data_IF_751461025194
#
_entry.id   IF_751461025194
#
_cell.length_a   1.000
_cell.length_b   1.000
_cell.length_c   1.000
_cell.angle_alpha   90.00
_cell.angle_beta   90.00
_cell.angle_gamma   90.00
#
_symmetry.space_group_name_H-M   'P 1'
#
loop_
_entity.id
_entity.type
_entity.pdbx_description
1 polymer ?
#
# COMPACT_ATOMS: atom_id res chain seq x y z
N UNK A 1 -18.19 8.73 40.11
CA UNK A 1 -19.39 9.76 39.96
C UNK A 1 -19.01 9.79 38.59
N UNK A 2 -17.74 10.66 38.27
CA UNK A 2 -17.92 10.84 36.89
C UNK A 2 -17.81 10.31 35.80
N UNK A 3 -17.56 8.67 36.23
CA UNK A 3 -18.06 7.82 35.03
C UNK A 3 -18.85 7.42 34.53
N UNK A 4 -20.04 7.55 36.13
CA UNK A 4 -21.56 7.46 36.05
C UNK A 4 -22.24 8.57 35.21
N UNK A 5 -21.83 9.68 35.04
CA UNK A 5 -22.00 11.34 34.60
C UNK A 5 -22.11 10.49 33.01
N UNK A 6 -20.55 10.16 32.66
CA UNK A 6 -20.34 10.17 31.49
C UNK A 6 -20.63 9.02 30.89
N UNK A 7 -21.07 8.09 31.44
CA UNK A 7 -22.39 6.52 31.01
C UNK A 7 -24.04 7.27 30.90
N UNK A 8 -24.15 8.18 32.05
CA UNK A 8 -26.04 8.71 31.60
C UNK A 8 -25.76 9.82 30.87
N UNK A 9 -24.88 10.50 30.58
CA UNK A 9 -24.86 11.79 29.54
C UNK A 9 -24.20 11.87 28.13
N UNK A 10 -22.64 11.22 28.26
CA UNK A 10 -21.64 11.16 27.29
C UNK A 10 -22.55 10.48 26.01
N UNK A 11 -23.22 9.30 26.34
CA UNK A 11 -23.65 8.64 25.14
C UNK A 11 -24.77 9.70 23.91
N UNK A 12 -25.62 10.66 24.63
CA UNK A 12 -26.67 11.80 24.30
C UNK A 12 -25.57 12.76 23.86
N UNK A 13 -24.60 13.02 23.96
CA UNK A 13 -23.76 14.14 23.36
C UNK A 13 -22.60 13.92 22.06
N UNK A 14 -22.57 12.24 22.48
CA UNK A 14 -21.87 11.71 21.33
C UNK A 14 -22.57 11.21 19.88
N UNK A 15 -24.19 11.09 20.44
CA UNK A 15 -24.94 11.16 19.16
C UNK A 15 -25.30 12.58 18.43
N UNK A 16 -25.43 13.92 19.69
CA UNK A 16 -25.81 15.10 19.13
C UNK A 16 -24.48 15.76 18.42
N UNK A 17 -23.10 15.32 18.78
CA UNK A 17 -22.36 15.78 17.97
C UNK A 17 -22.06 14.58 16.43
N UNK A 18 -22.23 14.13 16.76
CA UNK A 18 -22.12 12.78 15.42
C UNK A 18 -23.78 13.92 14.40
N UNK A 19 -24.37 13.85 14.69
CA UNK A 19 -25.77 14.35 13.80
C UNK A 19 -25.60 15.86 13.44
N UNK A 20 -24.77 16.49 13.99
CA UNK A 20 -24.44 18.04 14.39
C UNK A 20 -23.50 18.24 12.93
N UNK A 21 -22.63 16.98 13.14
CA UNK A 21 -21.42 16.92 12.20
C UNK A 21 -21.84 16.93 10.74
N UNK A 22 -22.97 15.81 10.66
CA UNK A 22 -23.44 15.05 9.40
C UNK A 22 -24.13 15.38 8.96
N UNK A 23 -25.13 16.56 9.45
CA UNK A 23 -25.84 17.58 8.73
C UNK A 23 -25.31 19.12 8.55
N UNK A 24 -24.23 19.18 9.22
CA UNK A 24 -23.44 20.48 8.81
C UNK A 24 -22.98 20.13 7.50
N UNK A 25 -22.07 18.44 7.39
CA UNK A 25 -21.08 18.15 5.81
C UNK A 25 -22.21 18.00 4.96
N UNK A 26 -23.31 17.65 5.29
CA UNK A 26 -24.37 17.56 4.17
C UNK A 26 -25.26 18.73 3.89
N UNK A 27 -25.23 19.48 4.60
CA UNK A 27 -25.58 21.18 4.10
C UNK A 27 -24.45 21.56 3.19
N UNK A 28 -23.05 21.44 3.62
CA UNK A 28 -22.10 22.15 2.59
C UNK A 28 -21.99 21.12 1.83
N UNK A 29 -22.12 19.66 1.63
CA UNK A 29 -22.10 19.30 0.36
C UNK A 29 -23.40 19.54 -0.42
N UNK A 30 -24.42 19.98 -0.63
CA UNK A 30 -25.95 20.22 -1.11
C UNK A 30 -25.75 21.38 -1.38
N UNK A 31 -24.69 22.49 -0.50
CA UNK A 31 -24.93 23.70 -0.89
C UNK A 31 -23.68 23.94 -2.19
N UNK A 32 -22.95 23.17 -2.42
CA UNK A 32 -21.52 22.89 -3.36
C UNK A 32 -22.09 22.15 -4.52
N UNK A 33 -23.30 20.83 -4.66
CA UNK A 33 -24.09 20.18 -5.87
C UNK A 33 -24.86 21.77 -6.72
N UNK A 34 -25.43 22.46 -5.43
CA UNK A 34 -26.30 23.61 -6.34
C UNK A 34 -25.71 24.48 -7.18
N UNK A 35 -24.66 24.81 -5.93
CA UNK A 35 -23.47 25.88 -6.91
C UNK A 35 -23.51 25.23 -8.33
N UNK A 36 -22.73 24.18 -8.13
CA UNK A 36 -22.48 23.31 -9.86
C UNK A 36 -23.72 23.32 -10.69
N UNK A 37 -24.70 22.84 -9.94
CA UNK A 37 -25.98 23.02 -10.67
C UNK A 37 -26.38 24.34 -11.52
N UNK A 38 -26.31 25.52 -10.86
CA UNK A 38 -26.48 26.69 -11.36
C UNK A 38 -25.16 27.24 -12.35
N UNK A 39 -24.03 26.57 -12.49
CA UNK A 39 -22.85 27.06 -13.02
C UNK A 39 -23.08 25.54 -14.06
N UNK A 40 -23.65 24.58 -14.22
CA UNK A 40 -23.71 23.79 -15.74
C UNK A 40 -23.17 24.22 -17.03
N UNK A 41 -23.53 25.47 -17.23
CA UNK A 41 -22.29 25.66 -18.79
C UNK A 41 -20.99 25.80 -18.72
N UNK A 42 -20.31 25.70 -17.40
CA UNK A 42 -19.14 25.08 -17.20
C UNK A 42 -18.71 23.76 -16.09
N UNK A 43 -19.13 23.77 -15.34
CA UNK A 43 -19.72 22.50 -14.54
C UNK A 43 -20.13 20.84 -15.17
N UNK A 44 -19.95 20.03 -15.55
CA UNK A 44 -20.08 18.68 -15.72
C UNK A 44 -20.92 18.01 -14.92
N UNK A 45 -20.33 18.19 -13.75
CA UNK A 45 -20.98 17.01 -12.52
C UNK A 45 -20.21 17.50 -11.65
N UNK A 46 -19.59 16.25 -10.85
CA UNK A 46 -18.93 16.68 -9.95
C UNK A 46 -18.19 14.84 -9.42
N UNK A 47 -16.51 14.78 -9.00
CA UNK A 47 -15.74 14.31 -9.07
C UNK A 47 -15.78 13.64 -6.72
N UNK A 48 -16.07 12.09 -6.76
CA UNK A 48 -15.80 11.82 -5.52
C UNK A 48 -14.41 11.96 -4.83
N UNK A 49 -14.15 12.78 -4.10
CA UNK A 49 -12.82 12.74 -3.58
C UNK A 49 -13.15 12.18 -1.88
N UNK A 50 -11.54 11.79 -1.61
CA UNK A 50 -11.58 11.30 -0.57
C UNK A 50 -10.04 10.99 -0.08
N UNK A 51 -9.99 10.93 1.13
CA UNK A 51 -8.07 11.31 1.75
C UNK A 51 -7.61 10.08 1.25
N UNK A 52 -7.66 8.91 1.24
CA UNK A 52 -6.83 8.00 0.67
C UNK A 52 -5.70 7.30 1.78
N UNK A 53 -6.26 7.55 2.73
CA UNK A 53 -5.51 6.99 4.20
C UNK A 53 -5.74 5.97 4.68
N UNK A 54 -4.98 5.60 5.75
CA UNK A 54 -5.33 4.15 5.85
C UNK A 54 -6.28 4.26 6.99
N UNK A 55 -6.92 5.67 7.74
CA UNK A 55 -8.08 5.33 7.99
C UNK A 55 -9.69 5.52 6.78
N UNK A 56 -9.64 5.81 5.79
CA UNK A 56 -10.57 5.58 4.83
C UNK A 56 -10.76 4.33 4.59
N UNK A 57 -12.44 4.19 4.59
CA UNK A 57 -12.91 3.14 4.44
C UNK A 57 -12.69 2.69 3.09
N UNK A 58 -13.15 1.77 3.01
CA UNK A 58 -13.20 0.39 1.77
C UNK A 58 -14.35 1.33 0.11
N UNK A 59 -15.20 2.05 0.57
CA UNK A 59 -16.10 2.61 0.31
C UNK A 59 -15.59 3.63 -0.34
N UNK A 60 -15.21 4.45 0.39
CA UNK A 60 -14.31 6.08 -0.52
C UNK A 60 -13.24 5.56 -0.84
N UNK A 61 -12.68 4.45 -0.95
CA UNK A 61 -11.28 4.00 -1.75
C UNK A 61 -12.38 3.89 -3.08
N UNK A 62 -13.13 2.80 -2.96
CA UNK A 62 -14.05 2.18 -4.40
C UNK A 62 -14.29 3.64 -5.26
N UNK A 63 -14.59 4.51 -4.32
CA UNK A 63 -15.84 5.77 -5.23
C UNK A 63 -14.81 7.04 -5.10
N UNK A 64 -13.37 6.92 -5.16
CA UNK A 64 -12.75 8.45 -4.71
C UNK A 64 -12.56 7.93 -6.92
N UNK A 65 -12.41 9.32 -7.23
CA UNK A 65 -12.49 9.59 -8.53
C UNK A 65 -13.66 9.40 -9.68
N UNK A 66 -14.31 8.93 -8.90
CA UNK A 66 -15.81 8.05 -9.41
C UNK A 66 -16.72 9.92 -10.11
N UNK A 67 -16.92 9.97 -11.81
CA UNK A 67 -17.75 11.02 -11.63
C UNK A 67 -18.95 11.06 -11.41
N UNK A 68 -20.09 11.66 -11.30
CA UNK A 68 -21.27 11.88 -11.12
C UNK A 68 -22.00 12.68 -11.44
N UNK A 69 -23.33 12.75 -11.44
CA UNK A 69 -23.80 14.01 -12.44
C UNK A 69 -24.20 15.16 -11.21
N UNK A 70 -24.76 16.27 -11.94
CA UNK A 70 -25.45 17.62 -11.02
C UNK A 70 -26.52 16.91 -10.46
N UNK A 71 -27.30 16.04 -10.85
CA UNK A 71 -28.51 15.96 -10.31
C UNK A 71 -28.66 14.71 -9.09
N UNK A 72 -27.31 13.93 -9.23
CA UNK A 72 -26.71 13.10 -8.53
C UNK A 72 -25.92 13.58 -6.60
N UNK A 73 -27.14 13.28 -5.45
CA UNK A 73 -26.77 13.97 -4.32
C UNK A 73 -25.26 12.98 -3.89
N UNK A 74 -24.75 13.44 -3.16
CA UNK A 74 -23.72 12.72 -2.44
C UNK A 74 -24.05 11.54 -1.27
N UNK A 75 -24.20 10.61 -1.44
CA UNK A 75 -25.14 10.13 -0.31
C UNK A 75 -24.34 8.94 0.23
N UNK A 76 -23.32 9.71 1.66
CA UNK A 76 -22.82 9.48 2.67
C UNK A 76 -23.45 8.69 3.59
N UNK A 77 -22.27 8.35 4.53
CA UNK A 77 -22.50 7.71 5.30
C UNK A 77 -22.73 8.97 6.82
N UNK A 78 -22.82 8.43 8.37
CA UNK A 78 -22.92 9.45 9.24
C UNK A 78 -21.26 9.41 9.38
N UNK A 79 -20.67 10.94 10.14
CA UNK A 79 -18.99 11.36 10.25
C UNK A 79 -18.18 10.81 8.78
N UNK A 80 -19.05 10.59 7.46
CA UNK A 80 -17.80 10.29 6.42
C UNK A 80 -17.68 11.71 6.50
N UNK A 81 -16.11 11.73 5.78
CA UNK A 81 -14.92 12.74 5.00
C UNK A 81 -14.71 13.04 3.72
N UNK A 82 -15.48 12.16 3.09
CA UNK A 82 -15.71 12.53 1.43
C UNK A 82 -16.02 13.57 1.13
N UNK A 83 -15.25 14.23 0.11
CA UNK A 83 -16.47 15.48 -0.29
C UNK A 83 -16.27 16.03 -2.43
N UNK A 84 -17.26 16.46 -2.69
CA UNK A 84 -17.60 16.58 -4.45
C UNK A 84 -16.17 18.17 -4.46
N UNK A 85 -15.37 17.30 -5.64
CA UNK A 85 -14.91 18.16 -6.46
C UNK A 85 -14.97 19.04 -7.90
N UNK A 86 -15.24 20.01 -8.39
CA UNK A 86 -15.82 20.17 -9.75
C UNK A 86 -15.47 19.34 -10.92
N UNK A 87 -16.06 18.86 -11.30
CA UNK A 87 -15.85 17.95 -13.20
C UNK A 87 -16.06 19.16 -13.64
N UNK A 88 -15.49 19.68 -14.50
CA UNK A 88 -15.35 20.77 -15.65
C UNK A 88 -15.22 20.58 -16.96
N UNK A 89 -15.88 21.58 -17.67
CA UNK A 89 -15.52 21.45 -19.16
C UNK A 89 -14.23 21.16 -19.56
N UNK A 90 -14.09 20.99 -20.48
CA UNK A 90 -12.80 21.13 -21.33
C UNK A 90 -12.63 22.40 -22.06
N UNK A 91 -11.24 22.46 -22.25
CA UNK A 91 -11.23 24.25 -23.29
C UNK A 91 -11.75 23.93 -24.31
N UNK A 92 -11.92 23.07 -25.06
CA UNK A 92 -12.26 22.44 -26.42
C UNK A 92 -13.87 22.97 -26.15
N UNK A 93 -14.57 22.62 -25.28
CA UNK A 93 -16.11 22.66 -25.08
C UNK A 93 -16.74 23.59 -24.84
N UNK A 94 -15.50 24.93 -24.12
CA UNK A 94 -15.48 26.41 -24.16
C UNK A 94 -15.33 26.97 -25.40
N UNK A 95 -14.97 26.07 -26.17
CA UNK A 95 -14.72 27.07 -27.43
C UNK A 95 -13.35 27.19 -27.43
N UNK A 96 -12.73 26.62 -26.53
CA UNK A 96 -11.10 27.52 -26.81
C UNK A 96 -10.39 25.93 -27.86
N UNK A 97 -9.78 26.29 -28.97
CA UNK A 97 -8.89 25.41 -29.37
C UNK A 97 -7.49 25.25 -28.92
N UNK A 98 -6.60 24.17 -29.02
CA UNK A 98 -5.18 24.25 -29.21
C UNK A 98 -4.38 24.44 -28.00
N UNK A 99 -5.60 24.55 -26.58
CA UNK A 99 -5.15 25.13 -25.11
C UNK A 99 -5.16 23.42 -24.93
N UNK A 100 -3.86 23.01 -23.52
CA UNK A 100 -3.63 22.10 -23.19
C UNK A 100 -4.47 22.18 -21.59
N UNK A 101 -4.95 21.09 -21.73
CA UNK A 101 -5.89 20.45 -20.38
C UNK A 101 -5.25 20.56 -19.19
N UNK A 102 -5.71 21.96 -18.07
CA UNK A 102 -4.66 21.80 -17.15
C UNK A 102 -5.43 21.19 -15.81
N UNK A 103 -7.08 20.97 -15.99
CA UNK A 103 -7.65 20.40 -15.07
C UNK A 103 -6.72 18.86 -14.46
N UNK A 104 -7.07 18.76 -13.42
CA UNK A 104 -6.23 17.92 -12.54
C UNK A 104 -6.77 16.36 -12.73
N UNK A 105 -5.72 15.06 -13.28
CA UNK A 105 -6.13 14.15 -13.63
C UNK A 105 -6.60 13.13 -12.21
N UNK A 106 -7.33 12.92 -11.64
CA UNK A 106 -7.57 12.31 -10.20
C UNK A 106 -7.49 11.22 -10.88
N UNK A 107 -6.53 10.26 -10.08
CA UNK A 107 -6.23 8.74 -10.14
C UNK A 107 -7.35 8.12 -9.52
N UNK A 108 -8.14 6.93 -9.68
CA UNK A 108 -9.06 6.31 -9.04
C UNK A 108 -8.59 5.56 -8.02
N UNK A 109 -9.25 5.50 -6.82
CA UNK A 109 -9.49 4.76 -6.06
C UNK A 109 -8.92 3.55 -6.34
N UNK A 110 -9.04 2.11 -6.93
CA UNK A 110 -8.83 1.26 -7.00
C UNK A 110 -7.45 1.20 -7.44
N UNK A 111 -6.72 1.41 -8.29
CA UNK A 111 -5.30 2.15 -9.15
C UNK A 111 -4.83 2.49 -8.00
N UNK A 112 -5.44 3.35 -7.48
CA UNK A 112 -4.26 4.04 -6.41
C UNK A 112 -4.13 3.09 -4.88
N UNK A 113 -5.64 1.94 -4.68
CA UNK A 113 -4.65 1.26 -3.60
C UNK A 113 -4.16 0.33 -3.65
N UNK A 114 -4.06 -0.11 -5.03
CA UNK A 114 -3.20 -0.96 -5.34
C UNK A 114 -1.34 -1.02 -5.27
N UNK A 115 -1.28 0.30 -5.17
CA UNK A 115 -0.12 1.21 -4.96
C UNK A 115 0.40 0.71 -3.53
N UNK A 116 -0.75 0.49 -2.82
CA UNK A 116 -0.24 0.49 -1.19
C UNK A 116 0.21 -1.08 -1.20
N UNK A 117 1.17 -0.56 0.03
CA UNK A 117 2.00 -1.91 0.56
C UNK A 117 0.71 -2.47 1.19
N UNK A 118 0.92 -4.40 1.08
CA UNK A 118 0.11 -4.82 1.79
C UNK A 118 -0.68 -4.22 3.02
N UNK A 119 0.40 -4.24 4.26
CA UNK A 119 -0.06 -3.71 5.45
C UNK A 119 -1.02 -2.40 5.35
N UNK A 120 -0.59 -1.46 4.71
CA UNK A 120 -1.48 -0.86 4.68
C UNK A 120 -3.14 -1.03 4.03
N UNK A 121 -3.13 -1.60 3.05
CA UNK A 121 -4.31 -2.46 2.53
C UNK A 121 -4.98 -3.69 3.36
N UNK A 122 -4.37 -4.19 4.12
CA UNK A 122 -4.67 -4.95 5.02
C UNK A 122 -5.40 -3.60 6.21
N UNK A 123 -4.97 -3.15 6.71
CA UNK A 123 -5.43 -1.68 7.77
C UNK A 123 -6.45 -1.51 7.23
N UNK A 124 -6.85 -1.02 6.19
CA UNK A 124 -8.06 -0.63 5.23
C UNK A 124 -9.02 -1.52 4.83
N UNK A 125 -8.89 -2.12 4.65
CA UNK A 125 -10.17 -3.63 4.60
C UNK A 125 -9.92 -4.22 5.41
N UNK A 126 -9.29 -4.59 6.41
CA UNK A 126 -9.19 -5.62 7.82
C UNK A 126 -8.84 -6.82 7.54
N UNK A 127 -8.56 -8.24 7.80
CA UNK A 127 -7.85 -9.45 7.79
C UNK A 127 -8.99 -10.16 6.71
N UNK A 128 -10.28 -10.18 6.51
CA UNK A 128 -10.75 -11.52 5.62
C UNK A 128 -10.99 -10.83 4.61
N UNK A 129 -11.54 -8.96 4.31
CA UNK A 129 -11.56 -9.16 2.99
C UNK A 129 -10.17 -8.50 2.31
N UNK A 130 -9.04 -8.52 2.82
CA UNK A 130 -7.88 -8.22 2.53
C UNK A 130 -7.15 -9.65 1.90
N UNK A 131 -7.91 -10.64 2.34
CA UNK A 131 -7.61 -12.07 2.02
C UNK A 131 -8.54 -12.06 0.56
N UNK A 132 -10.00 -12.10 1.05
CA UNK A 132 -10.58 -11.76 -0.50
C UNK A 132 -10.43 -11.29 -1.48
N UNK A 133 -9.74 -10.27 -1.06
CA UNK A 133 -9.43 -8.82 -2.11
C UNK A 133 -8.02 -9.58 -2.95
N UNK A 134 -7.00 -10.01 -2.05
CA UNK A 134 -5.78 -10.66 -2.73
C UNK A 134 -5.94 -12.25 -3.23
N UNK A 135 -7.08 -13.02 -2.58
CA UNK A 135 -7.82 -13.99 -3.93
C UNK A 135 -8.43 -13.48 -5.04
N UNK A 136 -8.51 -12.31 -5.34
CA UNK A 136 -9.13 -12.03 -6.78
C UNK A 136 -10.80 -12.34 -6.35
N UNK A 137 -11.14 -12.47 -4.96
CA UNK A 137 -12.42 -12.75 -4.63
C UNK A 137 -13.48 -11.64 -4.76
N UNK A 138 -13.05 -10.78 -4.53
CA UNK A 138 -13.61 -9.06 -4.66
C UNK A 138 -13.00 -8.32 -5.15
N UNK A 139 -13.59 -6.59 -5.57
CA UNK A 139 -13.09 -5.83 -5.64
C UNK A 139 -13.71 -4.53 -4.36
N UNK A 140 -12.82 -3.05 -4.65
CA UNK A 140 -13.30 -2.55 -4.02
C UNK A 140 -14.58 -1.80 -4.18
N UNK A 141 -15.12 -2.25 -5.26
CA UNK A 141 -16.72 -1.91 -5.98
C UNK A 141 -17.67 -2.90 -5.34
N UNK A 142 -17.32 -3.75 -4.94
CA UNK A 142 -18.10 -4.74 -4.67
C UNK A 142 -18.33 -4.55 -2.94
N UNK A 143 -17.88 -4.02 -2.21
CA UNK A 143 -18.14 -3.50 -0.91
C UNK A 143 -19.16 -1.99 -1.17
N UNK A 144 -19.07 -1.72 -2.16
CA UNK A 144 -20.29 -0.60 -2.27
C UNK A 144 -21.54 -0.59 -2.01
N UNK A 145 -21.93 -1.24 -0.80
CA UNK A 145 -23.58 -0.94 -0.74
C UNK A 145 -24.39 0.75 -0.54
N UNK A 146 -25.47 0.57 -0.92
CA UNK A 146 -26.57 1.79 -0.82
C UNK A 146 -27.53 1.37 -0.44
N UNK A 147 -27.92 1.74 0.90
CA UNK A 147 -29.52 1.89 1.34
C UNK A 147 -30.22 3.11 2.09
N UNK A 148 -31.45 2.82 2.11
CA UNK A 148 -32.59 3.82 2.67
C UNK A 148 -32.51 4.03 4.33
N UNK A 149 -32.62 4.82 4.90
CA UNK A 149 -32.59 5.06 6.06
C UNK A 149 -34.31 5.99 6.60
N UNK A 150 -34.44 5.94 7.29
CA UNK A 150 -35.76 6.67 7.68
C UNK A 150 -34.95 8.13 8.46
N UNK A 151 -33.93 7.56 9.08
CA UNK A 151 -33.28 8.90 9.93
C UNK A 151 -32.64 9.76 9.18
N UNK A 152 -31.78 8.76 8.18
CA UNK A 152 -30.78 9.61 7.21
C UNK A 152 -30.77 9.87 5.43
N UNK A 153 -31.73 9.48 5.27
CA UNK A 153 -32.06 9.19 3.54
C UNK A 153 -31.48 8.14 3.19
N UNK A 154 -30.94 8.26 2.07
CA UNK A 154 -30.17 7.37 0.94
C UNK A 154 -28.70 7.58 1.47
N UNK A 155 -28.06 6.22 1.51
CA UNK A 155 -27.07 6.31 2.34
C UNK A 155 -25.63 4.91 1.89
N UNK A 156 -24.91 5.14 1.17
CA UNK A 156 -23.53 4.27 1.36
C UNK A 156 -23.13 3.76 1.87
N UNK A 157 -22.65 2.42 2.21
CA UNK A 157 -22.11 1.36 3.35
C UNK A 157 -21.20 0.59 2.90
N UNK A 158 -20.54 0.23 3.51
CA UNK A 158 -19.65 -0.91 3.05
C UNK A 158 -20.60 -2.22 3.53
N UNK A 159 -20.42 -3.41 2.31
CA UNK A 159 -20.90 -4.73 2.07
C UNK A 159 -20.17 -5.49 3.44
N UNK A 160 -20.87 -6.19 3.69
CA UNK A 160 -20.33 -7.57 4.47
C UNK A 160 -20.09 -8.74 3.64
N UNK A 161 -18.84 -9.42 4.21
CA UNK A 161 -18.68 -10.43 3.50
C UNK A 161 -20.01 -11.24 2.89
N UNK A 162 -20.40 -11.82 4.16
CA UNK A 162 -22.12 -12.63 3.90
C UNK A 162 -22.81 -11.76 3.24
N UNK A 163 -23.02 -10.65 2.59
CA UNK A 163 -23.55 -9.97 1.22
C UNK A 163 -22.94 -10.24 0.19
N UNK A 164 -21.53 -10.55 0.44
CA UNK A 164 -21.05 -10.79 -0.87
C UNK A 164 -21.18 -12.10 -1.44
N UNK A 165 -21.61 -13.18 -0.27
CA UNK A 165 -21.80 -14.92 -0.64
C UNK A 165 -19.95 -15.10 -0.42
N UNK A 166 -19.80 -14.89 0.54
CA UNK A 166 -18.28 -15.18 1.08
C UNK A 166 -18.22 -15.43 2.60
N UNK A 167 -17.31 -16.58 2.96
CA UNK A 167 -17.08 -17.46 4.10
C UNK A 167 -16.22 -16.36 5.11
N UNK A 168 -16.46 -15.34 6.04
CA UNK A 168 -15.33 -14.66 6.86
C UNK A 168 -14.71 -15.49 7.61
N UNK A 169 -15.30 -16.72 7.80
CA UNK A 169 -14.42 -17.58 9.11
C UNK A 169 -13.50 -18.40 7.91
N UNK A 170 -13.90 -18.79 6.70
CA UNK A 170 -12.88 -19.15 6.02
C UNK A 170 -10.91 -18.60 5.48
N UNK A 171 -11.48 -17.17 5.45
CA UNK A 171 -10.88 -16.05 4.82
C UNK A 171 -9.59 -15.68 6.13
N UNK A 172 -10.68 -15.78 6.95
CA UNK A 172 -9.73 -15.79 8.09
C UNK A 172 -8.96 -17.16 8.38
N UNK A 173 -9.11 -17.73 8.27
CA UNK A 173 -8.55 -19.18 8.62
C UNK A 173 -7.14 -19.00 7.24
N UNK A 174 -7.05 -18.47 6.13
CA UNK A 174 -6.10 -17.89 5.71
C UNK A 174 -5.29 -17.34 6.16
N UNK A 175 -5.88 -15.95 6.36
CA UNK A 175 -5.07 -14.71 6.54
C UNK A 175 -4.55 -15.43 7.93
N UNK A 176 -4.72 -16.09 9.06
CA UNK A 176 -3.73 -16.54 10.09
C UNK A 176 -2.68 -17.67 9.35
N UNK A 177 -2.20 -17.72 8.31
CA UNK A 177 -1.23 -18.24 7.71
C UNK A 177 -0.72 -17.40 6.94
N UNK A 178 -0.79 -16.11 6.53
CA UNK A 178 -0.41 -15.10 5.97
C UNK A 178 0.74 -14.52 6.88
N UNK A 179 1.86 -15.03 5.84
CA UNK A 179 3.03 -14.00 6.99
C UNK A 179 3.23 -12.70 7.12
N UNK A 180 2.28 -11.85 6.64
CA UNK A 180 1.77 -10.51 7.05
C UNK A 180 1.54 -10.37 8.29
N UNK A 181 0.79 -11.28 8.88
CA UNK A 181 0.31 -11.08 10.62
C UNK A 181 1.66 -11.38 11.15
N UNK A 182 2.57 -11.56 11.15
CA UNK A 182 3.69 -11.84 11.57
C UNK A 182 5.08 -10.53 11.16
N UNK A 183 4.48 -10.06 10.04
CA UNK A 183 6.10 -9.04 9.68
C UNK A 183 6.08 -8.36 10.73
N UNK A 184 7.61 -7.98 10.63
CA UNK A 184 8.28 -7.30 11.85
C UNK A 184 8.40 -6.23 10.97
N UNK A 185 8.45 -4.97 12.35
CA UNK A 185 8.40 -4.07 12.19
C UNK A 185 9.56 -3.48 12.16
N UNK A 186 10.02 -2.02 11.27
CA UNK A 186 11.47 -1.90 10.63
C UNK A 186 12.31 -1.70 12.15
N UNK A 187 12.14 -1.31 12.75
CA UNK A 187 13.23 -1.03 13.95
C UNK A 187 13.85 -2.17 15.01
N UNK A 188 13.04 -3.08 14.85
CA UNK A 188 13.38 -4.52 15.56
C UNK A 188 13.91 -5.35 14.45
N UNK A 189 13.24 -4.87 12.97
CA UNK A 189 14.33 -5.60 11.89
C UNK A 189 15.83 -5.45 12.06
N UNK A 190 15.96 -4.03 12.51
CA UNK A 190 17.08 -3.39 11.91
C UNK A 190 18.12 -3.91 13.25
N UNK A 191 17.75 -3.92 14.54
CA UNK A 191 18.74 -4.57 15.51
C UNK A 191 18.68 -6.15 15.09
N UNK A 192 18.09 -6.85 14.26
CA UNK A 192 18.03 -8.47 14.07
C UNK A 192 19.07 -8.12 13.23
N UNK A 193 18.96 -7.51 12.04
CA UNK A 193 19.81 -6.92 11.09
C UNK A 193 21.33 -7.29 11.65
N UNK A 194 21.64 -5.86 12.39
CA UNK A 194 22.61 -5.69 13.44
C UNK A 194 23.47 -6.76 14.04
N UNK A 195 22.71 -7.45 14.67
CA UNK A 195 22.89 -8.91 15.80
C UNK A 195 23.23 -10.28 15.21
N UNK A 196 22.65 -10.09 13.49
CA UNK A 196 22.77 -11.27 12.45
C UNK A 196 24.51 -11.04 11.92
N UNK A 197 24.45 -10.09 11.39
CA UNK A 197 25.79 -9.45 10.69
C UNK A 197 27.16 -9.82 11.33
N UNK A 198 26.97 -8.88 12.97
CA UNK A 198 27.80 -9.10 13.70
C UNK A 198 28.49 -10.74 14.17
N UNK A 199 27.51 -11.20 13.91
CA UNK A 199 27.67 -12.98 14.36
C UNK A 199 28.29 -13.86 12.92
N UNK A 200 27.93 -13.10 11.66
CA UNK A 200 27.93 -14.14 10.86
C UNK A 200 28.06 -13.50 9.38
N UNK A 201 28.74 -12.56 9.61
CA UNK A 201 30.01 -11.36 8.36
C UNK A 201 28.72 -11.14 7.64
N UNK A 202 27.45 -11.15 7.80
CA UNK A 202 26.06 -11.29 6.37
C UNK A 202 24.91 -11.91 7.45
N UNK A 203 24.24 -11.60 6.33
CA UNK A 203 22.51 -11.68 6.87
C UNK A 203 21.46 -11.57 5.56
N UNK A 204 20.70 -12.16 5.26
CA UNK A 204 19.34 -11.63 4.36
C UNK A 204 18.22 -11.63 5.54
N UNK A 205 17.39 -10.77 5.69
CA UNK A 205 15.93 -10.44 6.92
C UNK A 205 15.01 -10.06 5.69
N UNK A 206 14.00 -10.66 5.71
CA UNK A 206 12.74 -10.12 4.79
C UNK A 206 11.74 -9.97 6.33
N UNK A 207 10.97 -8.21 6.04
CA UNK A 207 9.92 -7.74 7.03
C UNK A 207 8.81 -9.30 7.36
N UNK A 208 8.56 -9.96 6.06
CA UNK A 208 7.81 -11.13 6.42
C UNK A 208 8.24 -12.34 6.64
N UNK A 209 9.39 -12.75 6.72
CA UNK A 209 9.52 -14.07 7.34
C UNK A 209 10.53 -13.99 8.06
N UNK A 210 11.35 -13.01 9.09
CA UNK A 210 12.66 -12.80 9.35
C UNK A 210 13.76 -13.56 8.77
N UNK A 211 14.27 -13.86 9.32
CA UNK A 211 15.84 -14.18 9.19
C UNK A 211 15.78 -15.47 8.10
N UNK A 212 16.22 -14.96 7.00
CA UNK A 212 16.12 -16.17 5.94
C UNK A 212 17.00 -16.68 5.87
N UNK A 213 18.05 -17.51 6.75
CA UNK A 213 19.32 -18.10 6.94
C UNK A 213 18.77 -19.53 6.94
N UNK A 214 18.71 -20.66 6.36
CA UNK A 214 18.02 -21.82 6.40
C UNK A 214 16.68 -21.93 5.09
N UNK A 215 16.16 -20.71 5.07
CA UNK A 215 15.11 -21.03 4.17
C UNK A 215 15.15 -21.32 3.02
N UNK A 216 14.34 -21.88 1.87
CA UNK A 216 14.20 -22.46 0.89
C UNK A 216 13.69 -21.52 -0.41
N UNK A 217 14.83 -20.52 -0.12
CA UNK A 217 15.10 -19.22 -1.06
C UNK A 217 16.59 -19.22 -1.77
N UNK A 218 16.41 -18.40 -2.86
CA UNK A 218 17.32 -17.66 -3.30
C UNK A 218 17.52 -16.00 -2.80
N UNK A 219 19.11 -15.41 -2.61
CA UNK A 219 19.04 -14.10 -2.37
C UNK A 219 19.55 -13.46 -3.59
N UNK A 220 18.98 -12.96 -4.45
CA UNK A 220 19.89 -12.13 -5.60
C UNK A 220 19.41 -10.84 -5.72
N UNK A 221 20.00 -9.60 -5.79
CA UNK A 221 20.37 -8.47 -5.84
C UNK A 221 19.31 -8.35 -7.53
N UNK A 222 18.68 -7.02 -7.90
CA UNK A 222 17.92 -6.78 -8.72
C UNK A 222 18.02 -5.49 -9.04
N UNK A 223 18.20 -4.67 -7.90
CA UNK A 223 18.56 -3.14 -7.26
C UNK A 223 19.95 -2.63 -7.23
N UNK A 224 21.11 -2.65 -8.23
CA UNK A 224 22.26 -2.28 -8.15
C UNK A 224 22.49 -0.43 -8.12
N UNK A 225 21.69 -0.11 -8.23
CA UNK A 225 21.43 1.55 -8.15
C UNK A 225 21.06 1.99 -6.91
N UNK A 226 20.38 0.67 -5.80
CA UNK A 226 20.08 0.65 -4.37
C UNK A 226 21.63 0.40 -3.38
N UNK A 227 22.18 -0.55 -3.86
CA UNK A 227 23.58 -0.95 -3.08
C UNK A 227 24.40 0.07 -2.22
N UNK A 228 24.62 0.28 -1.27
CA UNK A 228 25.69 0.86 -0.57
C UNK A 228 26.53 0.16 0.21
N UNK A 229 28.12 0.57 0.30
CA UNK A 229 29.06 0.13 0.83
C UNK A 229 29.69 0.90 2.35
N UNK A 230 30.07 0.12 3.08
CA UNK A 230 30.19 0.91 4.30
C UNK A 230 31.76 0.32 4.64
N UNK A 231 32.53 1.35 5.18
CA UNK A 231 34.25 1.00 4.97
C UNK A 231 34.07 -0.25 6.54
N UNK A 232 34.70 -1.38 6.64
CA UNK A 232 35.32 -2.20 7.53
C UNK A 232 33.87 -3.44 7.78
N UNK A 233 34.01 -3.87 8.52
CA UNK A 233 32.76 -5.43 8.75
C UNK A 233 32.13 -4.91 10.18
N UNK A 234 32.41 -3.49 10.68
CA UNK A 234 30.88 -3.57 11.69
C UNK A 234 29.84 -2.36 11.04
N UNK A 235 28.38 -2.64 11.52
CA UNK A 235 27.76 -1.78 10.52
C UNK A 235 26.98 -1.67 12.06
N UNK A 236 26.49 -0.10 12.09
CA UNK A 236 25.73 0.68 13.21
C UNK A 236 24.02 0.55 12.96
N UNK A 237 23.50 0.63 14.10
CA UNK A 237 21.91 1.28 13.80
C UNK A 237 21.73 2.20 12.80
N UNK A 238 22.52 3.17 12.95
CA UNK A 238 22.26 4.31 12.06
C UNK A 238 22.28 3.94 10.69
N UNK A 239 23.64 3.24 9.86
CA UNK A 239 23.82 2.74 9.29
C UNK A 239 22.63 2.02 8.22
N UNK A 240 21.97 1.07 9.05
CA UNK A 240 20.96 0.25 8.75
C UNK A 240 19.61 1.32 8.76
N UNK A 241 19.07 2.04 9.49
CA UNK A 241 18.16 3.06 9.35
C UNK A 241 18.44 4.01 8.07
N UNK A 242 19.78 4.67 7.83
CA UNK A 242 19.75 5.51 6.61
C UNK A 242 19.26 4.76 5.28
N UNK A 243 19.71 3.52 5.20
CA UNK A 243 19.74 2.89 4.27
C UNK A 243 18.35 2.08 3.96
N UNK A 244 17.15 1.74 4.76
CA UNK A 244 16.12 0.93 4.99
C UNK A 244 15.32 2.53 5.27
N UNK A 245 15.28 3.15 5.79
CA UNK A 245 13.60 4.50 5.99
C UNK A 245 13.68 4.81 4.71
N UNK A 246 14.72 5.29 3.62
CA UNK A 246 14.04 5.95 2.64
C UNK A 246 13.27 4.76 1.07
N UNK A 247 13.20 3.32 1.82
CA UNK A 247 12.74 2.35 0.81
C UNK A 247 12.07 1.45 1.54
N UNK A 248 11.46 2.21 2.82
CA UNK A 248 10.23 1.01 3.66
C UNK A 248 9.33 0.24 2.75
N UNK A 249 8.51 1.05 1.48
CA UNK A 249 7.91 0.56 0.71
C UNK A 249 8.35 -0.45 0.31
N UNK A 250 9.58 -0.18 -0.35
CA UNK A 250 10.54 -1.88 -1.35
C UNK A 250 10.31 -3.01 0.12
N UNK A 251 10.86 -2.15 1.42
CA UNK A 251 11.15 -3.83 2.37
C UNK A 251 10.05 -4.06 2.87
N UNK A 252 8.92 -3.56 2.36
CA UNK A 252 7.57 -4.38 3.17
C UNK A 252 7.24 -5.01 1.91
N UNK A 253 7.62 -5.46 0.91
CA UNK A 253 7.64 -6.23 -0.34
C UNK A 253 7.53 -7.85 0.17
N UNK A 254 6.67 -8.71 0.42
CA UNK A 254 7.10 -10.11 0.39
C UNK A 254 8.49 -10.67 -0.24
N UNK A 255 8.55 -10.54 -1.52
CA UNK A 255 9.44 -11.03 -2.24
C UNK A 255 11.00 -10.17 -1.75
N UNK A 256 10.90 -9.17 -1.18
CA UNK A 256 12.47 -8.51 -0.62
C UNK A 256 12.63 -8.88 0.49
N UNK A 257 14.06 -8.82 0.38
CA UNK A 257 14.72 -9.07 1.62
C UNK A 257 15.75 -7.83 1.75
N UNK A 258 16.27 -7.54 2.91
CA UNK A 258 17.73 -6.46 3.10
C UNK A 258 18.97 -7.32 3.45
N UNK A 259 19.69 -7.53 2.17
CA UNK A 259 20.75 -8.32 2.56
C UNK A 259 21.91 -7.27 2.96
N UNK A 260 22.76 -8.27 3.88
CA UNK A 260 24.38 -7.30 4.20
C UNK A 260 25.08 -8.49 4.05
N UNK A 261 26.25 -8.33 3.46
CA UNK A 261 27.58 -8.69 3.38
C UNK A 261 28.82 -8.40 3.32
N UNK A 262 29.63 -8.69 4.28
CA UNK A 262 31.20 -8.10 4.42
C UNK A 262 31.89 -9.07 3.43
N UNK A 263 32.78 -8.22 2.64
CA UNK A 263 33.86 -8.79 1.89
C UNK A 263 35.00 -8.64 2.20
N UNK A 264 35.88 -9.69 2.84
CA UNK A 264 37.18 -9.19 3.80
C UNK A 264 38.15 -8.58 2.57
N UNK A 265 37.81 -9.22 0.94
CA UNK A 265 39.12 -8.39 -0.11
C UNK A 265 39.03 -6.99 0.18
N UNK A 266 37.96 -6.69 -0.03
CA UNK A 266 37.67 -4.85 0.07
C UNK A 266 37.76 -4.25 1.02
N UNK A 267 37.43 -5.27 2.44
CA UNK A 267 37.60 -4.54 3.93
C UNK A 267 35.66 -3.71 3.71
N UNK A 268 34.92 -3.95 3.20
CA UNK A 268 33.77 -3.66 2.91
C UNK A 268 32.69 -4.12 3.33
N UNK A 269 31.86 -3.65 4.17
CA UNK A 269 30.24 -4.61 4.05
C UNK A 269 29.19 -3.76 3.35
N UNK A 270 28.58 -4.64 2.23
CA UNK A 270 27.33 -3.92 1.19
C UNK A 270 26.39 -4.07 2.34
N UNK A 271 25.65 -3.61 1.90
CA UNK A 271 24.07 -2.97 2.17
C UNK A 271 23.36 -3.51 0.59
N UNK A 272 22.38 -3.60 0.91
CA UNK A 272 21.67 -4.58 -0.45
C UNK A 272 19.56 -4.75 -0.60
N UNK A 273 19.43 -4.41 -0.90
CA UNK A 273 17.85 -4.71 -1.02
C UNK A 273 18.04 -5.88 -2.32
N UNK A 274 17.32 -7.78 -1.81
CA UNK A 274 18.05 -8.82 -2.29
C UNK A 274 16.08 -9.39 -2.60
N UNK A 275 16.06 -9.71 -3.94
CA UNK A 275 14.82 -10.61 -4.51
C UNK A 275 14.71 -11.65 -3.82
N UNK A 276 13.73 -12.29 -3.04
CA UNK A 276 13.55 -13.52 -2.57
C UNK A 276 13.34 -14.70 -3.63
N UNK A 277 14.00 -15.48 -3.83
CA UNK A 277 13.07 -16.77 -5.17
C UNK A 277 13.18 -17.93 -4.53
N UNK A 278 12.09 -18.86 -4.68
CA UNK A 278 12.39 -20.39 -4.65
C UNK A 278 13.40 -21.01 -5.72
N UNK A 279 12.75 -20.44 -6.76
CA UNK A 279 13.18 -21.70 -7.83
C UNK A 279 14.21 -21.02 -8.56
N UNK A 280 15.36 -21.80 -8.72
CA UNK A 280 17.08 -21.63 -8.79
C UNK A 280 17.24 -21.09 -10.01
N UNK A 281 16.59 -21.36 -11.11
CA UNK A 281 17.01 -21.26 -12.57
C UNK A 281 16.12 -19.52 -12.60
N UNK A 282 15.35 -19.28 -12.20
CA UNK A 282 14.62 -18.02 -12.00
C UNK A 282 15.50 -17.30 -11.12
N UNK A 283 16.21 -17.42 -9.91
CA UNK A 283 17.73 -16.98 -9.62
C UNK A 283 18.66 -16.61 -10.12
N UNK A 284 19.44 -17.70 -10.80
CA UNK A 284 20.56 -17.93 -11.85
C UNK A 284 20.03 -16.38 -13.16
N UNK A 285 18.89 -16.55 -13.73
CA UNK A 285 18.13 -15.69 -14.94
C UNK A 285 18.35 -14.27 -14.29
N UNK A 286 17.63 -14.09 -13.14
CA UNK A 286 17.90 -12.60 -12.57
C UNK A 286 19.12 -12.26 -12.10
N UNK A 287 20.37 -12.99 -11.76
CA UNK A 287 21.97 -12.69 -11.47
C UNK A 287 22.38 -12.17 -12.50
N UNK A 288 22.14 -13.25 -13.74
CA UNK A 288 22.95 -12.59 -15.33
C UNK A 288 22.11 -11.37 -15.53
N UNK A 289 20.86 -11.26 -15.73
CA UNK A 289 20.12 -10.08 -16.34
C UNK A 289 20.70 -9.27 -15.76
N UNK A 290 20.51 -9.06 -14.32
CA UNK A 290 20.98 -7.68 -13.49
C UNK A 290 22.75 -7.11 -13.18
N UNK A 291 23.32 -8.21 -14.23
CA UNK A 291 24.78 -8.29 -13.85
C UNK A 291 25.19 -8.56 -12.61
N UNK A 292 24.72 -9.24 -12.05
CA UNK A 292 25.19 -9.78 -10.38
C UNK A 292 26.50 -10.86 -10.37
N UNK A 293 27.72 -9.99 -9.41
CA UNK A 293 28.84 -11.11 -9.10
C UNK A 293 28.28 -12.56 -8.82
N UNK A 294 27.10 -12.65 -7.98
CA UNK A 294 26.40 -14.38 -7.39
C UNK A 294 25.15 -14.22 -6.81
N UNK A 295 24.86 -14.89 -6.39
CA UNK A 295 23.32 -14.68 -5.87
C UNK A 295 23.65 -16.19 -4.58
N UNK A 296 23.23 -16.19 -3.46
CA UNK A 296 23.07 -16.71 -2.35
C UNK A 296 21.82 -17.88 -1.87
N UNK A 297 22.16 -19.06 -2.39
CA UNK A 297 21.53 -20.04 -1.87
C UNK A 297 20.90 -19.95 -0.47
N UNK A 298 19.96 -19.49 0.16
CA UNK A 298 19.71 -19.45 1.73
C UNK A 298 19.55 -20.84 2.13
N UNK A 299 19.01 -21.87 1.66
CA UNK A 299 18.82 -23.08 2.38
C UNK A 299 20.10 -24.02 2.59
N UNK A 300 20.87 -23.88 1.60
CA UNK A 300 22.08 -24.87 1.66
C UNK A 300 23.02 -23.90 1.89
N UNK A 301 22.51 -22.31 2.41
CA UNK A 301 24.08 -21.38 2.46
C UNK A 301 25.51 -21.82 2.06
N UNK A 302 24.86 -21.37 0.46
CA UNK A 302 26.07 -21.15 -0.63
C UNK A 302 26.20 -20.27 -1.10
N UNK A 303 27.09 -19.70 -1.79
CA UNK A 303 27.20 -18.67 -2.50
C UNK A 303 27.47 -19.18 -3.86
N UNK A 304 26.44 -18.87 -4.94
CA UNK A 304 26.78 -18.92 -6.08
C UNK A 304 27.04 -18.07 -7.59
N UNK A 305 28.22 -18.22 -8.10
CA UNK A 305 28.56 -17.13 -9.20
C UNK A 305 27.85 -17.40 -10.07
N UNK A 306 28.03 -15.98 -10.54
CA UNK A 306 26.92 -16.20 -12.24
C UNK A 306 27.46 -15.44 -13.27
N UNK A 307 29.06 -15.18 -12.56
CA UNK A 307 29.82 -14.71 -13.84
C UNK A 307 29.52 -13.01 -14.04
N UNK A 308 28.75 -12.06 -14.10
CA UNK A 308 28.58 -10.56 -13.71
C UNK A 308 29.53 -9.86 -12.82
N UNK A 309 29.86 -8.98 -12.69
CA UNK A 309 30.53 -7.83 -12.27
C UNK A 309 30.19 -7.43 -11.20
N UNK A 310 28.91 -7.31 -11.24
CA UNK A 310 28.09 -5.68 -9.80
C UNK A 310 27.59 -4.73 -10.63
N UNK A 311 28.09 -4.37 -11.66
CA UNK A 311 28.05 -3.22 -12.33
C UNK A 311 26.70 -2.70 -12.84
N UNK A 312 25.98 -1.56 -12.33
CA UNK A 312 24.24 -1.32 -12.75
C UNK A 312 24.46 -1.52 -14.31
N UNK A 313 23.50 -2.16 -14.74
CA UNK A 313 23.06 -2.33 -16.29
C UNK A 313 22.47 -0.72 -16.56
N UNK A 314 22.48 -0.80 -18.08
CA UNK A 314 22.23 0.43 -19.02
C UNK A 314 21.54 -0.03 -20.24
N UNK A 315 20.19 0.22 -20.12
CA UNK A 315 19.15 1.41 -19.45
C UNK A 315 18.88 0.12 -18.20
N UNK A 316 18.79 0.88 -16.98
CA UNK A 316 18.53 -0.07 -15.70
C UNK A 316 16.57 0.41 -15.85
N UNK A 317 15.89 -1.21 -16.13
CA UNK A 317 14.85 -0.86 -15.92
C UNK A 317 14.02 -0.06 -14.49
N UNK A 318 13.15 0.83 -14.42
CA UNK A 318 12.23 1.28 -13.93
C UNK A 318 12.51 -0.04 -12.00
N UNK A 319 12.09 1.04 -10.82
CA UNK A 319 11.89 0.61 -9.89
C UNK A 319 10.13 -0.55 -9.94
N UNK A 320 9.57 -0.24 -10.49
CA UNK A 320 8.34 -0.63 -10.61
C UNK A 320 8.14 -2.06 -11.74
N UNK A 321 8.74 -1.94 -12.91
CA UNK A 321 8.91 -2.91 -14.16
C UNK A 321 9.78 -3.98 -13.40
N UNK A 322 10.77 -3.77 -12.93
CA UNK A 322 11.41 -4.73 -11.82
C UNK A 322 10.50 -5.42 -11.43
N UNK A 323 9.66 -5.09 -10.31
CA UNK A 323 9.02 -5.49 -9.19
C UNK A 323 7.62 -6.07 -9.69
N UNK A 324 7.11 -5.96 -11.03
CA UNK A 324 6.47 -6.59 -11.32
C UNK A 324 6.84 -7.75 -12.08
N UNK A 325 8.09 -7.83 -12.08
CA UNK A 325 8.94 -9.23 -12.99
C UNK A 325 8.64 -10.21 -11.71
N UNK A 326 8.41 -10.11 -10.20
CA UNK A 326 8.26 -10.90 -9.28
C UNK A 326 7.19 -11.36 -8.45
N UNK A 327 6.07 -10.79 -9.24
CA UNK A 327 4.70 -11.79 -9.23
C UNK A 327 4.17 -12.83 -10.11
#
# INVERSE_FOLDING_TARGET
>A
MARNIRGALGGNLVRALRIARTEQLRAYRESTRRNYQENSEIVRGWIWISARTERTCSVCWALHGSKHSLDEEMEEHPNGRCTMAPWVATWEELGFSGIEETAPVIEDGATAFDKLTDDKQLKVLGPAKYTAYKNGELTLSDLVGRKTSARWGTMRYEKSLRELGLDRSVLLKQYEKDPIKGMVNIEDAINQISNIHGKTDGSTFSLYHGNMAGQPYYSVSIFPDLSKTIIGKQITIDDLKKFIKPYEGLARNKNIGIGTWYNPDENKTYLDFVTLVSDEKVAIDLGKRYNQIGLFNLGKMEYIETGGTGESIDPLPSLLDRLRGLE
#
